data_IF_569835828393
#
_entry.id   IF_569835828393
#
_cell.length_a   1.000
_cell.length_b   1.000
_cell.length_c   1.000
_cell.angle_alpha   90.00
_cell.angle_beta   90.00
_cell.angle_gamma   90.00
#
_symmetry.space_group_name_H-M   'P 1'
#
loop_
_entity.id
_entity.type
_entity.pdbx_description
1 polymer ?
#
# COMPACT_ATOMS: atom_id res chain seq x y z
N UNK A 1 -13.74 25.44 5.81
CA UNK A 1 -12.80 25.51 4.75
C UNK A 1 -11.64 25.41 4.00
N UNK A 2 -11.74 23.92 3.77
CA UNK A 2 -10.06 23.44 3.54
C UNK A 2 -9.60 24.08 2.23
N UNK A 3 -8.74 24.04 2.23
CA UNK A 3 -7.86 24.92 1.17
C UNK A 3 -7.36 23.95 0.01
N UNK A 4 -7.84 23.25 -1.16
CA UNK A 4 -7.76 22.70 -2.06
C UNK A 4 -6.15 22.63 -2.60
N UNK A 5 -5.75 23.61 -2.79
CA UNK A 5 -4.38 24.14 -3.27
C UNK A 5 -2.98 23.42 -2.63
N UNK A 6 -2.84 22.87 -2.02
CA UNK A 6 -1.49 22.56 -1.37
C UNK A 6 -1.43 20.24 -1.50
N UNK A 7 -2.75 19.96 -1.55
CA UNK A 7 -2.35 18.34 -2.01
C UNK A 7 -2.02 18.13 -3.59
N UNK A 8 -2.28 19.21 -4.50
CA UNK A 8 -2.02 19.35 -5.70
C UNK A 8 -0.85 19.33 -5.82
N UNK A 9 -0.25 20.05 -5.70
CA UNK A 9 2.05 19.92 -5.57
C UNK A 9 2.39 19.25 -5.18
N UNK A 10 2.02 18.39 -4.18
CA UNK A 10 2.81 17.13 -4.00
C UNK A 10 3.13 16.21 -4.95
N UNK A 11 1.54 15.73 -5.36
CA UNK A 11 1.52 14.67 -6.27
C UNK A 11 1.75 14.98 -7.77
N UNK A 12 1.97 16.35 -8.18
CA UNK A 12 2.65 17.24 -9.32
C UNK A 12 4.36 16.54 -8.93
N UNK A 13 4.84 16.82 -8.17
CA UNK A 13 6.42 16.79 -7.76
C UNK A 13 6.72 15.28 -8.06
N UNK A 14 5.76 14.19 -7.75
CA UNK A 14 6.44 12.73 -7.68
C UNK A 14 6.51 12.50 -9.18
N UNK A 15 5.10 13.06 -10.01
CA UNK A 15 4.92 13.36 -11.63
C UNK A 15 6.20 13.24 -12.17
N UNK A 16 6.30 14.57 -11.97
CA UNK A 16 7.50 15.48 -13.09
C UNK A 16 9.22 14.91 -12.67
N UNK A 17 9.47 14.33 -11.52
CA UNK A 17 10.54 13.88 -11.50
C UNK A 17 10.38 12.44 -12.55
N UNK A 18 9.65 11.99 -13.16
CA UNK A 18 9.88 10.90 -13.92
C UNK A 18 9.68 11.54 -15.54
N UNK A 19 9.58 12.75 -15.80
CA UNK A 19 9.22 13.36 -17.58
C UNK A 19 11.08 12.82 -17.65
N UNK A 20 12.26 13.13 -17.08
CA UNK A 20 13.15 12.51 -17.62
C UNK A 20 14.18 11.79 -17.38
N UNK A 21 13.22 11.19 -17.55
CA UNK A 21 13.47 9.25 -17.85
C UNK A 21 12.52 8.53 -19.66
N UNK A 22 11.91 9.56 -19.99
CA UNK A 22 11.13 8.61 -21.22
C UNK A 22 11.41 8.94 -22.08
N UNK A 23 12.87 8.91 -22.62
CA UNK A 23 13.57 8.49 -23.82
C UNK A 23 14.15 7.01 -24.12
N UNK A 24 13.11 6.26 -23.95
CA UNK A 24 12.90 4.69 -24.24
C UNK A 24 12.62 4.17 -25.58
N UNK A 25 13.38 4.60 -26.51
CA UNK A 25 12.77 3.68 -28.04
C UNK A 25 11.73 4.91 -29.03
N UNK A 26 11.94 4.72 -30.15
CA UNK A 26 11.43 5.40 -30.97
C UNK A 26 9.67 6.18 -30.78
N UNK A 27 8.82 5.41 -29.78
CA UNK A 27 7.75 6.04 -29.69
C UNK A 27 7.56 7.08 -28.48
N UNK A 28 7.32 8.20 -28.83
CA UNK A 28 6.57 9.54 -27.86
C UNK A 28 5.76 8.94 -27.06
N UNK A 29 6.34 8.69 -25.83
CA UNK A 29 5.42 8.68 -24.52
C UNK A 29 4.46 9.82 -24.23
N UNK A 30 3.28 10.09 -24.40
CA UNK A 30 2.02 11.25 -23.75
C UNK A 30 1.45 10.76 -22.34
N UNK A 31 1.35 10.20 -22.32
CA UNK A 31 0.65 9.63 -21.04
C UNK A 31 0.97 9.52 -19.69
N UNK A 32 0.51 9.43 -19.11
CA UNK A 32 1.05 9.06 -17.67
C UNK A 32 -0.59 8.20 -16.66
N UNK A 33 -0.60 7.37 -16.15
CA UNK A 33 -1.96 6.43 -15.28
C UNK A 33 -1.70 6.56 -13.87
N UNK A 34 -2.37 7.17 -12.92
CA UNK A 34 -2.43 7.48 -11.55
C UNK A 34 -3.51 6.38 -10.82
N UNK A 35 -3.15 5.65 -10.41
CA UNK A 35 -4.30 4.98 -9.39
C UNK A 35 -3.90 5.36 -8.04
N UNK A 36 -5.24 5.84 -7.14
CA UNK A 36 -5.87 6.07 -5.53
C UNK A 36 -6.59 4.72 -5.58
N UNK A 37 -6.23 3.59 -4.71
CA UNK A 37 -6.84 2.62 -4.48
C UNK A 37 -7.35 2.60 -2.84
N UNK A 38 -8.35 3.83 -2.74
CA UNK A 38 -9.28 3.93 -1.64
C UNK A 38 -9.59 3.49 -0.98
N UNK A 39 -10.79 3.37 -0.12
CA UNK A 39 -11.53 2.32 0.77
C UNK A 39 -12.53 2.28 0.07
N UNK A 40 -13.25 2.84 -0.67
CA UNK A 40 -14.57 2.72 -1.31
C UNK A 40 -14.29 2.21 -2.71
N UNK A 41 -12.92 2.08 -3.24
CA UNK A 41 -12.72 2.27 -5.06
C UNK A 41 -11.54 2.36 -5.12
N UNK A 42 -11.58 1.95 -6.52
CA UNK A 42 -10.41 2.51 -7.52
C UNK A 42 -10.53 3.54 -8.01
N UNK A 43 -9.68 4.71 -8.04
CA UNK A 43 -9.87 6.03 -8.54
C UNK A 43 -8.34 5.90 -9.43
N UNK A 44 -9.03 5.79 -10.99
CA UNK A 44 -7.46 5.29 -11.81
C UNK A 44 -7.94 7.11 -12.80
N UNK A 45 -6.82 7.65 -13.08
CA UNK A 45 -6.90 9.09 -13.79
C UNK A 45 -5.56 9.27 -14.97
N UNK A 46 -6.37 9.61 -16.17
CA UNK A 46 -5.02 9.51 -17.19
C UNK A 46 -4.71 11.43 -17.17
N UNK A 47 -3.38 11.60 -17.51
CA UNK A 47 -2.63 12.90 -17.91
C UNK A 47 -2.05 12.49 -18.80
N UNK A 48 -1.68 13.54 -19.66
CA UNK A 48 -0.74 14.27 -20.40
C UNK A 48 0.55 13.99 -20.00
N UNK A 49 1.25 14.22 -20.37
CA UNK A 49 2.79 14.20 -20.34
C UNK A 49 3.23 15.75 -19.88
N UNK A 50 2.43 16.78 -20.20
CA UNK A 50 2.02 18.49 -19.27
C UNK A 50 1.31 18.42 -18.01
N UNK A 51 0.63 17.33 -17.95
CA UNK A 51 0.16 17.45 -16.51
C UNK A 51 -1.19 17.49 -16.48
N UNK A 52 -1.54 17.66 -17.54
CA UNK A 52 -2.85 18.14 -17.55
C UNK A 52 -4.07 16.85 -17.42
N UNK A 53 -5.75 17.01 -17.12
CA UNK A 53 -6.08 15.57 -16.60
C UNK A 53 -7.02 16.12 -18.08
N UNK A 54 -6.66 14.14 -18.48
CA UNK A 54 -7.26 14.18 -20.02
C UNK A 54 -8.73 13.21 -19.04
N UNK A 55 -9.02 12.13 -18.31
CA UNK A 55 -9.83 11.15 -18.27
C UNK A 55 -9.84 10.88 -16.74
N UNK A 56 -10.95 11.02 -16.23
CA UNK A 56 -10.52 9.83 -14.31
C UNK A 56 -12.37 9.00 -14.66
N UNK A 57 -11.43 7.64 -13.85
CA UNK A 57 -12.70 6.65 -13.84
C UNK A 57 -12.79 6.11 -12.75
N UNK A 58 -13.81 6.29 -12.12
CA UNK A 58 -13.66 5.16 -10.51
C UNK A 58 -14.30 4.32 -10.48
N UNK A 59 -13.56 2.83 -9.97
CA UNK A 59 -14.44 1.75 -10.08
C UNK A 59 -14.81 1.17 -8.42
N UNK A 60 -16.23 0.88 -8.12
CA UNK A 60 -15.87 0.50 -6.81
C UNK A 60 -15.86 -0.52 -6.37
N UNK A 61 -15.67 -0.77 -4.81
CA UNK A 61 -15.48 -1.98 -4.44
C UNK A 61 -15.84 -2.51 -2.79
N UNK A 62 -15.96 -3.19 -2.56
CA UNK A 62 -17.08 -3.66 -0.92
C UNK A 62 -15.95 -3.76 0.39
N UNK A 63 -16.75 -3.43 0.80
CA UNK A 63 -15.70 -3.31 2.43
C UNK A 63 -16.85 -4.45 3.38
N UNK A 64 -16.53 -5.60 3.86
CA UNK A 64 -17.14 -6.23 4.80
C UNK A 64 -16.67 -5.87 6.07
N UNK A 65 -17.81 -4.77 7.47
CA UNK A 65 -17.76 -4.98 8.25
C UNK A 65 -18.66 -5.97 9.29
N UNK A 66 -17.79 -6.65 10.12
CA UNK A 66 -18.62 -7.77 10.92
C UNK A 66 -18.16 -7.51 12.24
N UNK A 67 -18.10 -8.49 13.13
CA UNK A 67 -18.04 -8.52 14.46
C UNK A 67 -17.79 -7.15 15.55
N UNK A 68 -18.90 -6.13 15.02
CA UNK A 68 -18.71 -5.10 15.61
C UNK A 68 -17.81 -3.82 15.29
N UNK A 69 -16.49 -4.36 15.24
CA UNK A 69 -15.29 -3.85 14.65
C UNK A 69 -14.53 -4.23 13.76
N UNK A 70 -14.39 -5.19 13.09
CA UNK A 70 -13.65 -6.00 12.13
C UNK A 70 -14.01 -5.35 10.84
N UNK A 71 -13.01 -4.76 10.02
CA UNK A 71 -13.41 -4.91 8.82
C UNK A 71 -12.13 -5.15 7.63
N UNK A 72 -12.77 -5.95 6.53
CA UNK A 72 -11.84 -6.71 5.44
C UNK A 72 -12.36 -6.10 3.86
N UNK A 73 -10.99 -6.56 3.30
CA UNK A 73 -11.56 -6.20 1.90
C UNK A 73 -11.19 -7.58 1.21
N UNK A 74 -11.46 -7.68 0.22
CA UNK A 74 -10.61 -9.39 -0.78
C UNK A 74 -9.58 -8.25 -1.69
N UNK A 75 -8.10 -8.44 -1.34
CA UNK A 75 -7.39 -8.06 -2.31
C UNK A 75 -7.77 -8.79 -4.28
N UNK A 76 -8.46 -9.71 -4.31
CA UNK A 76 -8.86 -9.96 -5.56
C UNK A 76 -10.04 -8.95 -6.10
N UNK A 77 -10.47 -8.11 -5.67
CA UNK A 77 -11.53 -7.18 -5.95
C UNK A 77 -10.92 -6.02 -6.46
N UNK A 78 -9.73 -5.40 -5.70
CA UNK A 78 -8.77 -4.33 -6.01
C UNK A 78 -7.79 -4.63 -7.31
N UNK A 79 -7.67 -5.99 -8.00
CA UNK A 79 -7.08 -6.09 -8.91
C UNK A 79 -7.80 -5.83 -10.01
N UNK A 80 -9.16 -6.43 -9.96
CA UNK A 80 -10.58 -6.52 -11.02
C UNK A 80 -10.73 -4.73 -10.97
N UNK A 81 -11.09 -4.03 -10.44
CA UNK A 81 -11.07 -2.64 -9.81
C UNK A 81 -10.02 -1.64 -10.83
N UNK A 82 -8.72 -2.40 -10.40
CA UNK A 82 -7.70 -1.83 -10.98
C UNK A 82 -8.14 -2.38 -12.79
N UNK A 83 -8.10 -3.34 -12.78
CA UNK A 83 -8.04 -3.48 -14.40
C UNK A 83 -8.80 -3.24 -15.33
N UNK A 84 -10.40 -2.86 -14.57
CA UNK A 84 -11.38 -2.66 -15.26
C UNK A 84 -11.11 -0.68 -15.63
N UNK A 85 -10.45 -0.33 -14.46
CA UNK A 85 -10.60 1.06 -14.68
C UNK A 85 -9.46 1.55 -15.95
N UNK A 86 -8.27 0.83 -15.50
CA UNK A 86 -7.27 1.07 -16.68
C UNK A 86 -7.92 0.85 -17.91
N UNK A 87 -8.44 -0.68 -18.16
CA UNK A 87 -9.51 -0.88 -19.50
C UNK A 87 -10.42 0.35 -20.24
N UNK A 88 -10.54 1.06 -19.06
CA UNK A 88 -11.83 2.76 -19.66
C UNK A 88 -10.73 4.03 -19.64
N UNK A 89 -9.33 3.63 -18.80
CA UNK A 89 -9.12 4.86 -19.54
C UNK A 89 -7.88 4.85 -20.51
N UNK A 90 -7.64 3.56 -21.11
CA UNK A 90 -6.91 3.88 -22.25
C UNK A 90 -7.81 3.27 -23.39
N UNK A 91 -9.09 3.32 -23.48
CA UNK A 91 -9.79 2.66 -24.62
C UNK A 91 -10.16 3.09 -25.68
N UNK A 92 -9.40 4.86 -25.41
CA UNK A 92 -9.18 5.76 -26.62
C UNK A 92 -7.57 5.76 -27.30
N UNK A 93 -7.09 5.41 -26.45
CA UNK A 93 -5.14 5.52 -26.75
C UNK A 93 -4.81 4.07 -27.24
N UNK A 94 -3.47 4.52 -27.48
CA UNK A 94 -2.67 3.77 -27.55
C UNK A 94 -1.80 3.30 -26.39
N UNK A 95 -1.68 2.25 -26.03
CA UNK A 95 -1.22 1.92 -24.53
C UNK A 95 -0.20 1.67 -24.43
N UNK A 96 0.63 1.58 -26.29
CA UNK A 96 2.00 2.17 -25.92
C UNK A 96 2.69 3.26 -25.69
N UNK A 97 1.89 4.33 -25.93
CA UNK A 97 2.09 5.74 -25.52
C UNK A 97 2.19 6.00 -23.94
N UNK A 98 1.78 5.08 -22.97
CA UNK A 98 1.84 5.28 -21.97
C UNK A 98 3.09 5.48 -21.01
N UNK A 99 3.74 6.05 -20.76
CA UNK A 99 4.67 6.18 -19.76
C UNK A 99 4.91 5.56 -18.88
N UNK A 100 4.52 5.70 -17.36
CA UNK A 100 4.64 5.46 -16.41
C UNK A 100 2.97 5.49 -15.74
N UNK A 101 2.84 4.15 -15.20
CA UNK A 101 2.01 4.06 -13.96
C UNK A 101 2.21 3.90 -12.37
N UNK A 102 1.45 5.01 -11.69
CA UNK A 102 1.82 5.39 -10.36
C UNK A 102 0.73 5.04 -9.42
N UNK A 103 1.08 4.57 -8.53
CA UNK A 103 -0.11 4.37 -7.37
C UNK A 103 0.42 5.29 -6.29
N UNK A 104 -1.07 5.45 -5.57
CA UNK A 104 -1.43 5.74 -4.21
C UNK A 104 -2.58 5.05 -3.38
N UNK A 105 -2.88 4.85 -2.08
CA UNK A 105 -4.08 4.25 -1.78
C UNK A 105 -4.13 4.57 -0.15
N UNK A 106 -5.10 3.52 -0.20
CA UNK A 106 -5.42 3.11 1.45
C UNK A 106 -4.32 2.61 1.80
N UNK A 107 -3.51 2.96 3.72
CA UNK A 107 -2.69 2.72 4.27
C UNK A 107 -3.11 1.68 5.38
N UNK A 108 -2.10 1.48 5.99
CA UNK A 108 -2.16 0.41 7.50
C UNK A 108 -2.84 -0.75 7.23
N UNK A 109 -3.09 -1.30 6.08
CA UNK A 109 -3.49 -2.62 5.48
C UNK A 109 -2.89 -3.97 5.85
N UNK A 110 -3.01 -5.12 5.96
CA UNK A 110 -2.13 -6.13 6.11
C UNK A 110 -3.13 -6.78 5.00
N UNK A 111 -2.12 -7.44 4.14
CA UNK A 111 -2.15 -8.17 2.70
C UNK A 111 -1.35 -9.49 3.13
N UNK A 112 -1.56 -10.51 3.61
CA UNK A 112 -0.61 -11.79 3.87
C UNK A 112 -0.75 -12.33 2.40
N UNK A 113 0.48 -12.99 1.76
CA UNK A 113 0.54 -13.09 0.46
C UNK A 113 1.60 -14.37 0.68
N UNK A 114 1.59 -15.47 -0.12
CA UNK A 114 2.06 -16.56 -0.69
C UNK A 114 3.48 -15.89 -1.59
N UNK A 115 4.37 -17.07 -1.99
CA UNK A 115 5.55 -17.11 -2.35
C UNK A 115 4.80 -16.49 -4.10
N UNK A 116 3.73 -16.82 -4.71
CA UNK A 116 3.08 -16.67 -6.19
C UNK A 116 2.57 -15.35 -5.57
N UNK A 117 2.43 -14.31 -4.43
CA UNK A 117 1.95 -13.05 -4.45
C UNK A 117 0.22 -13.11 -4.70
N UNK A 118 0.16 -14.60 -4.03
CA UNK A 118 -1.71 -14.63 -3.80
C UNK A 118 -1.72 -14.15 -2.61
N UNK A 119 -2.90 -13.48 -2.34
CA UNK A 119 -3.51 -13.56 -1.27
C UNK A 119 -3.83 -14.71 -0.21
N UNK A 120 -3.29 -15.33 0.94
CA UNK A 120 -3.74 -16.34 2.16
C UNK A 120 -5.24 -15.87 2.40
N UNK A 121 -5.59 -14.77 2.80
CA UNK A 121 -6.83 -14.50 3.03
C UNK A 121 -7.54 -12.86 2.82
N UNK A 122 -9.18 -12.50 2.59
CA UNK A 122 -8.97 -11.60 2.84
C UNK A 122 -8.22 -10.04 3.75
N UNK A 123 -7.70 -9.03 3.16
CA UNK A 123 -7.04 -8.45 4.08
C UNK A 123 -7.70 -7.11 5.12
N UNK A 124 -6.96 -7.17 6.38
CA UNK A 124 -7.40 -6.67 7.21
C UNK A 124 -7.14 -4.90 7.39
N UNK A 125 -8.21 -4.52 7.13
CA UNK A 125 -7.93 -2.85 6.56
C UNK A 125 -7.86 -1.91 7.53
N UNK A 126 -7.25 -0.57 7.36
CA UNK A 126 -7.14 0.12 8.51
C UNK A 126 -8.36 0.21 9.45
N UNK A 127 -9.27 0.11 9.00
CA UNK A 127 -10.85 0.51 9.70
C UNK A 127 -11.11 -0.77 10.96
N UNK A 128 -10.25 -1.49 10.77
CA UNK A 128 -10.67 -2.55 11.99
C UNK A 128 -9.88 -2.53 12.92
N UNK A 129 -10.22 -2.84 14.19
CA UNK A 129 -9.68 -3.40 15.55
C UNK A 129 -10.17 -4.27 16.10
N UNK A 130 -9.41 -5.26 15.86
CA UNK A 130 -9.50 -6.56 16.44
C UNK A 130 -8.24 -6.78 16.98
N UNK A 131 -6.99 -6.24 16.72
CA UNK A 131 -5.51 -6.43 17.26
C UNK A 131 -5.52 -5.14 18.33
N UNK A 132 -6.34 -4.89 18.75
CA UNK A 132 -6.38 -4.22 20.11
C UNK A 132 -4.68 -4.77 21.23
N UNK A 133 -5.47 -6.04 21.57
CA UNK A 133 -4.58 -6.70 22.22
C UNK A 133 -2.98 -6.78 21.83
N UNK A 134 -2.38 -7.05 20.87
CA UNK A 134 -1.50 -6.56 20.21
C UNK A 134 -0.76 -5.66 20.56
N UNK A 135 -1.40 -4.46 20.17
CA UNK A 135 -0.90 -2.81 20.35
C UNK A 135 -0.98 -2.83 21.90
N UNK A 136 -1.45 -3.38 22.74
CA UNK A 136 -1.45 -3.37 24.28
C UNK A 136 0.00 -4.18 24.86
N UNK A 137 -0.05 -5.54 23.84
CA UNK A 137 1.14 -6.15 23.90
C UNK A 137 2.80 -5.62 23.63
N UNK A 138 2.55 -4.60 22.59
CA UNK A 138 3.77 -4.16 21.96
C UNK A 138 4.40 -3.05 23.23
N UNK A 139 3.31 -2.22 23.73
CA UNK A 139 3.48 -1.27 24.72
C UNK A 139 3.89 -1.84 26.02
N UNK A 140 3.98 -3.03 26.07
CA UNK A 140 4.63 -3.77 27.46
C UNK A 140 5.82 -4.06 27.63
N UNK A 141 6.39 -3.96 26.00
CA UNK A 141 7.93 -4.59 25.84
C UNK A 141 8.55 -3.53 25.25
N UNK A 142 7.83 -2.31 24.68
CA UNK A 142 8.45 -0.66 24.44
C UNK A 142 8.18 0.40 25.41
N UNK A 143 8.37 1.00 25.94
CA UNK A 143 7.77 2.23 26.17
C UNK A 143 6.85 2.87 24.95
N UNK A 144 5.90 3.56 25.55
CA UNK A 144 4.60 4.37 24.25
C UNK A 144 6.01 5.81 23.66
N UNK A 145 6.57 6.47 24.37
CA UNK A 145 7.46 7.07 23.74
C UNK A 145 8.44 6.67 22.73
N UNK A 146 9.27 5.66 23.52
CA UNK A 146 10.43 4.96 22.30
C UNK A 146 9.84 4.19 21.28
N UNK A 147 8.57 4.08 21.31
CA UNK A 147 7.75 3.65 20.22
C UNK A 147 7.06 4.58 18.92
N UNK A 148 6.72 5.56 19.81
CA UNK A 148 6.57 6.63 19.15
C UNK A 148 7.79 7.43 18.28
N UNK A 149 9.07 7.43 19.27
CA UNK A 149 10.32 7.83 18.16
C UNK A 149 10.85 7.17 17.15
N UNK A 150 10.60 5.50 17.17
CA UNK A 150 10.90 4.66 16.24
C UNK A 150 10.33 5.27 15.33
N UNK A 151 8.75 5.01 15.71
CA UNK A 151 7.53 4.70 14.51
C UNK A 151 6.65 5.89 13.98
N UNK A 152 6.79 7.28 14.34
CA UNK A 152 6.36 8.40 14.44
C UNK A 152 4.65 7.97 14.91
N UNK A 153 4.45 6.87 15.33
CA UNK A 153 2.97 6.49 15.36
C UNK A 153 3.06 6.30 17.15
N UNK A 154 1.44 5.78 16.86
CA UNK A 154 1.51 5.52 18.31
C UNK A 154 1.01 3.95 18.43
N UNK A 155 0.98 3.19 18.90
CA UNK A 155 0.82 1.11 18.77
C UNK A 155 -1.17 1.54 18.55
N UNK A 156 -1.76 1.01 17.77
CA UNK A 156 -2.78 0.99 17.42
C UNK A 156 -3.07 -0.10 16.65
N UNK A 157 -4.31 -0.97 17.10
CA UNK A 157 -5.15 -1.63 16.01
C UNK A 157 -5.14 -1.39 14.70
N UNK A 158 -5.21 -0.20 13.81
CA UNK A 158 -5.43 0.40 12.90
C UNK A 158 -3.84 -0.12 11.73
N UNK A 159 -2.94 -0.68 12.39
CA UNK A 159 -1.67 -0.21 11.82
C UNK A 159 -0.90 -2.07 11.44
N UNK A 160 -0.07 -2.14 10.86
CA UNK A 160 0.16 -3.83 9.76
C UNK A 160 0.26 -4.42 11.07
N UNK A 161 1.61 -4.22 11.66
CA UNK A 161 2.25 -5.19 12.44
C UNK A 161 1.40 -5.79 13.44
N UNK A 162 0.43 -4.65 14.49
CA UNK A 162 -0.49 -5.61 15.50
C UNK A 162 -1.27 -6.34 14.67
N UNK A 163 -1.96 -6.15 13.21
CA UNK A 163 -2.81 -7.50 12.51
C UNK A 163 -1.87 -8.64 12.61
N UNK A 164 -1.14 -7.75 11.85
CA UNK A 164 -0.04 -9.61 11.67
C UNK A 164 -0.03 -10.42 12.69
N UNK A 165 0.61 -9.69 14.22
CA UNK A 165 0.34 -10.48 14.93
C UNK A 165 -0.83 -10.86 15.54
N UNK A 166 -1.87 -10.38 15.41
CA UNK A 166 -3.58 -10.92 15.87
C UNK A 166 -3.16 -12.38 14.76
N UNK A 167 -2.85 -12.26 13.28
CA UNK A 167 -3.07 -13.12 12.53
C UNK A 167 -2.18 -14.97 12.91
N UNK A 168 -0.89 -14.27 13.67
CA UNK A 168 -0.28 -15.09 14.02
C UNK A 168 -0.79 -16.07 14.99
N UNK A 169 -1.64 -15.34 15.85
CA UNK A 169 -1.50 -15.75 17.39
C UNK A 169 -3.20 -16.33 17.04
N UNK A 170 -3.90 -15.66 15.85
CA UNK A 170 -5.84 -16.34 16.23
C UNK A 170 -5.50 -17.13 14.35
N UNK A 171 -4.47 -17.18 13.78
CA UNK A 171 -4.73 -18.03 12.37
C UNK A 171 -3.50 -18.70 12.09
N UNK A 172 -3.05 -19.60 12.66
CA UNK A 172 -1.54 -20.34 12.69
C UNK A 172 -1.14 -20.63 11.46
N UNK A 173 -2.42 -21.11 10.90
CA UNK A 173 -2.07 -22.11 9.59
C UNK A 173 -2.49 -21.18 8.38
N UNK A 174 -2.90 -20.15 8.71
CA UNK A 174 -2.86 -19.16 7.55
C UNK A 174 -1.35 -18.41 7.79
N UNK A 175 -0.69 -17.70 9.27
CA UNK A 175 0.67 -17.34 9.67
C UNK A 175 1.59 -18.38 8.89
N UNK A 176 1.40 -19.86 8.80
CA UNK A 176 2.06 -20.11 8.27
C UNK A 176 3.09 -20.41 7.03
N UNK A 177 1.79 -19.95 5.91
CA UNK A 177 1.81 -19.50 4.77
C UNK A 177 2.21 -18.48 4.62
N UNK A 178 2.59 -17.56 5.04
CA UNK A 178 3.00 -15.98 4.87
C UNK A 178 4.14 -16.12 3.95
N UNK A 179 4.42 -15.74 2.78
CA UNK A 179 5.42 -15.51 2.48
C UNK A 179 6.00 -13.68 2.76
N UNK A 180 5.44 -12.75 2.41
CA UNK A 180 5.21 -10.91 2.67
C UNK A 180 3.90 -10.59 3.08
N UNK A 181 4.52 -9.90 3.53
CA UNK A 181 2.85 -8.96 4.03
C UNK A 181 3.32 -7.62 3.25
N UNK A 182 2.21 -7.53 2.80
CA UNK A 182 2.05 -6.15 1.72
C UNK A 182 1.12 -5.40 2.24
N UNK A 183 0.83 -3.70 2.03
CA UNK A 183 0.20 -2.99 1.83
C UNK A 183 -0.96 -3.01 0.89
N UNK A 184 -2.11 -2.56 0.79
CA UNK A 184 -3.02 -2.41 -0.30
C UNK A 184 -2.57 -2.05 -1.52
N UNK A 185 -1.75 -0.86 -2.22
CA UNK A 185 -0.93 -1.06 -2.94
C UNK A 185 -0.17 -1.23 -3.64
N UNK A 186 0.60 -2.06 -2.53
CA UNK A 186 1.94 -2.92 -2.91
C UNK A 186 1.79 -4.53 -3.57
N UNK A 187 0.08 -4.35 -3.03
CA UNK A 187 -0.09 -5.79 -3.49
C UNK A 187 -0.26 -5.43 -5.39
N UNK A 188 -0.89 -5.01 -5.75
CA UNK A 188 -1.06 -4.46 -7.54
C UNK A 188 0.19 -4.44 -7.47
N UNK A 189 1.39 -3.83 -7.00
CA UNK A 189 2.50 -3.72 -7.83
C UNK A 189 3.13 -5.18 -7.79
N UNK A 190 2.83 -5.92 -6.56
CA UNK A 190 2.99 -7.15 -6.44
C UNK A 190 2.15 -8.12 -7.60
N UNK A 191 1.14 -7.77 -8.40
CA UNK A 191 0.48 -8.37 -9.53
C UNK A 191 1.24 -8.19 -10.33
N UNK A 192 1.41 -6.65 -10.85
CA UNK A 192 1.83 -6.23 -12.17
C UNK A 192 3.18 -6.72 -12.27
N UNK A 193 4.38 -7.34 -11.21
CA UNK A 193 5.73 -7.18 -11.32
C UNK A 193 6.72 -8.31 -10.66
N UNK A 194 5.76 -9.06 -10.68
CA UNK A 194 6.20 -10.45 -9.64
C UNK A 194 7.13 -9.80 -8.04
N UNK A 195 7.01 -8.53 -7.96
CA UNK A 195 8.04 -8.10 -6.73
C UNK A 195 7.49 -7.89 -6.02
N UNK A 196 7.91 -8.07 -4.52
CA UNK A 196 7.54 -8.22 -3.08
C UNK A 196 8.29 -6.64 -2.37
N UNK A 197 7.58 -5.49 -2.83
CA UNK A 197 8.00 -4.15 -2.52
C UNK A 197 7.44 -3.47 -1.90
N UNK A 198 7.88 -2.17 -0.99
CA UNK A 198 6.76 -1.38 -0.13
C UNK A 198 8.28 -0.02 -0.49
N UNK A 199 6.90 0.58 -0.46
CA UNK A 199 7.81 2.30 -0.64
C UNK A 199 8.13 2.79 1.16
N UNK A 200 8.63 4.00 1.38
CA UNK A 200 9.22 4.34 2.78
C UNK A 200 7.59 5.09 3.64
N UNK A 201 6.72 5.35 2.64
CA UNK A 201 5.51 5.98 3.28
C UNK A 201 4.61 5.16 3.74
N UNK A 202 4.46 3.88 2.97
CA UNK A 202 3.71 2.95 3.18
C UNK A 202 4.48 1.89 4.01
N UNK A 203 5.79 2.45 4.19
CA UNK A 203 6.20 0.89 5.06
C UNK A 203 5.87 2.07 6.96
N UNK A 204 6.08 3.39 6.76
CA UNK A 204 6.14 3.86 8.00
C UNK A 204 4.14 3.43 8.34
N UNK A 205 3.99 3.58 7.84
CA UNK A 205 2.23 3.02 8.51
C UNK A 205 1.83 1.80 8.51
N UNK A 206 3.02 1.02 8.52
CA UNK A 206 2.72 -0.84 8.99
C UNK A 206 3.21 -0.83 10.67
N UNK A 207 4.00 0.55 10.97
CA UNK A 207 4.18 0.81 12.79
C UNK A 207 5.59 -0.67 12.87
N UNK A 208 6.40 -0.82 11.78
CA UNK A 208 7.55 -1.98 11.47
C UNK A 208 8.61 -0.57 10.90
N UNK A 209 8.17 0.34 10.73
CA UNK A 209 9.54 1.36 9.64
C UNK A 209 10.25 1.96 11.72
N UNK A 210 11.58 2.13 11.44
CA UNK A 210 12.26 2.92 12.21
C UNK A 210 12.46 4.07 11.03
N UNK A 211 11.70 5.10 11.21
CA UNK A 211 11.73 6.45 10.81
C UNK A 211 13.34 7.29 10.22
N UNK A 212 14.48 7.17 11.84
CA UNK A 212 15.67 7.05 11.53
C UNK A 212 16.49 6.96 10.75
N UNK A 213 16.28 5.71 10.28
CA UNK A 213 17.49 5.06 9.80
C UNK A 213 16.22 4.61 8.29
N UNK A 214 15.26 4.55 8.01
CA UNK A 214 14.41 4.19 6.80
C UNK A 214 14.74 2.58 6.60
N UNK A 215 14.84 1.60 8.13
CA UNK A 215 14.89 0.26 7.67
C UNK A 215 13.96 -0.30 8.81
N UNK A 216 13.34 -2.01 8.67
CA UNK A 216 12.67 -2.39 9.37
C UNK A 216 13.41 -2.60 11.34
N UNK A 217 12.62 -2.31 12.13
CA UNK A 217 13.27 -1.77 13.31
C UNK A 217 13.53 -3.05 13.74
N UNK A 218 14.10 -3.37 13.96
CA UNK A 218 14.64 -4.49 14.80
C UNK A 218 14.07 -4.55 16.06
N UNK A 219 13.99 -3.73 16.89
CA UNK A 219 13.57 -3.40 18.39
C UNK A 219 12.20 -3.71 18.32
N UNK A 220 11.09 -3.39 17.30
CA UNK A 220 9.98 -3.57 17.15
C UNK A 220 9.65 -5.00 16.71
N UNK A 221 11.05 -5.51 15.63
CA UNK A 221 10.61 -6.91 15.30
C UNK A 221 10.57 -7.92 15.99
N UNK A 222 11.49 -7.30 17.10
CA UNK A 222 11.97 -8.64 18.08
C UNK A 222 10.47 -8.34 19.53
N UNK A 223 9.95 -7.42 19.40
CA UNK A 223 9.43 -6.79 20.29
C UNK A 223 7.67 -7.85 19.89
N UNK A 224 7.61 -7.53 18.47
CA UNK A 224 6.67 -8.32 17.78
C UNK A 224 6.42 -9.94 17.76
N UNK A 225 7.68 -10.40 18.28
CA UNK A 225 8.15 -11.70 17.84
C UNK A 225 7.74 -11.87 15.78
N UNK A 226 7.82 -11.02 15.03
CA UNK A 226 7.80 -11.30 13.95
C UNK A 226 9.30 -11.43 13.27
N UNK A 227 9.42 -12.49 12.30
CA UNK A 227 10.36 -12.35 11.72
C UNK A 227 10.92 -11.39 10.58
N UNK A 228 11.72 -10.49 10.23
CA UNK A 228 12.06 -9.67 9.21
C UNK A 228 11.69 -10.18 8.12
N UNK A 229 11.89 -11.61 7.63
CA UNK A 229 11.68 -12.09 6.18
C UNK A 229 10.13 -11.65 5.88
N UNK A 230 9.19 -11.75 6.94
CA UNK A 230 7.76 -11.39 6.28
C UNK A 230 7.04 -10.19 5.90
N UNK A 231 8.53 -9.23 5.82
CA UNK A 231 7.90 -7.75 5.15
C UNK A 231 8.99 -7.60 4.16
N UNK A 232 8.36 -6.77 3.18
CA UNK A 232 8.76 -6.71 1.46
C UNK A 232 9.98 -5.65 1.44
N UNK A 233 11.05 -5.61 0.53
CA UNK A 233 11.98 -4.94 0.64
C UNK A 233 11.66 -3.39 0.48
N UNK A 234 12.15 -2.63 0.94
CA UNK A 234 12.25 -0.70 0.62
C UNK A 234 12.64 -0.52 -0.40
N UNK A 235 12.06 0.13 -0.24
CA UNK A 235 12.25 1.18 -1.76
C UNK A 235 11.82 2.81 -1.61
N UNK A 236 12.58 4.12 -2.43
CA UNK A 236 12.09 5.17 -2.33
C UNK A 236 10.53 5.26 -3.43
N UNK A 237 9.91 6.49 -2.83
CA UNK A 237 8.03 6.20 -3.28
C UNK A 237 8.41 6.40 -4.85
N UNK A 238 10.02 7.25 -5.20
CA UNK A 238 10.56 7.28 -6.64
C UNK A 238 10.92 5.86 -7.46
N UNK A 239 11.30 5.05 -6.77
CA UNK A 239 11.80 4.67 -7.59
C UNK A 239 10.88 3.61 -8.40
N UNK A 240 11.46 3.34 -9.45
CA UNK A 240 11.20 2.06 -11.04
C UNK A 240 11.15 1.11 -11.04
N UNK A 241 9.66 0.13 -10.83
CA UNK A 241 9.35 -1.23 -10.24
C UNK A 241 9.60 -1.36 -11.48
#
# INVERSE_FOLDING_TARGET
MWNRSHNDGIFFHIIISFIDYVKVGETLKHYLIAHDLGTSGDKATLFDVEGNLIRSVTTPYETHFFNANWAEQNPQNWWEAFCASTKQLVCEIDAKEVAAVAFSGQMMGCVPVDMSGKAIRPAIIWADQRSTAQADALLEQIPAQEFYRITGHRASASYSIEKLMWIRDHEPDSFSRIYRTLQPKDYLVCKLTGRFVTDYSDASSTNALDLSTLTWSDEILKASKLDPSLFPDLMPSTAVI
#
